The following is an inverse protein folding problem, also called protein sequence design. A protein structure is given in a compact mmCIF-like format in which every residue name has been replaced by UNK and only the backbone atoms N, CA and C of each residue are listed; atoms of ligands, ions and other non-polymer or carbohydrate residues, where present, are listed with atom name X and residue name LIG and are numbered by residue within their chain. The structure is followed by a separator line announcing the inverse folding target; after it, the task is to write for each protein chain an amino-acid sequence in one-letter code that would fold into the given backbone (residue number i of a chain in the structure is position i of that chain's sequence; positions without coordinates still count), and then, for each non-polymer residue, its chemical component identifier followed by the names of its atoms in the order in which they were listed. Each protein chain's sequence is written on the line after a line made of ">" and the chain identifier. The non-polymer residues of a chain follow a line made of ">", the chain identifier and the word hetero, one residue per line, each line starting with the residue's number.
data_IF_297058866748
#
_entry.id   IF_297058866748
#
_cell.length_a   1.000
_cell.length_b   1.000
_cell.length_c   1.000
_cell.angle_alpha   90.00
_cell.angle_beta   90.00
_cell.angle_gamma   90.00
#
_symmetry.space_group_name_H-M   'P 1'
#
loop_
_entity.id
_entity.type
_entity.pdbx_description
1 polymer ?
#
# COMPACT_ATOMS: atom_id res chain seq x y z
N UNK A 1 4.19 -22.67 -16.52
CA UNK A 1 3.87 -21.19 -17.60
C UNK A 1 4.37 -20.47 -15.77
N UNK A 2 4.82 -19.31 -16.09
CA UNK A 2 5.43 -18.66 -14.77
C UNK A 2 4.57 -17.72 -14.49
N UNK A 3 3.63 -18.06 -13.60
CA UNK A 3 2.74 -16.26 -12.81
C UNK A 3 3.13 -15.38 -12.43
N UNK A 4 4.03 -15.01 -13.32
CA UNK A 4 4.78 -13.55 -13.03
C UNK A 4 3.41 -12.23 -12.93
N UNK A 5 3.64 -11.62 -11.68
CA UNK A 5 2.47 -10.33 -11.59
C UNK A 5 3.09 -9.63 -11.28
N UNK A 6 4.07 -9.28 -12.56
CA UNK A 6 4.81 -7.91 -12.38
C UNK A 6 4.67 -6.89 -13.51
N UNK A 7 3.38 -7.05 -13.93
CA UNK A 7 2.69 -5.91 -14.84
C UNK A 7 1.79 -5.41 -13.79
N UNK A 8 2.11 -4.87 -12.60
CA UNK A 8 1.97 -3.74 -11.64
C UNK A 8 2.55 -2.66 -11.80
N UNK A 9 2.13 -1.60 -10.87
CA UNK A 9 3.12 -0.55 -10.16
C UNK A 9 4.41 -0.49 -10.06
N UNK A 10 5.20 -1.44 -9.51
CA UNK A 10 6.49 -1.24 -9.29
C UNK A 10 6.79 -2.46 -10.53
N UNK A 11 6.62 -2.17 -12.10
CA UNK A 11 7.13 -2.33 -13.01
C UNK A 11 8.62 -3.45 -13.10
N UNK A 12 9.69 -2.78 -12.04
CA UNK A 12 10.88 -3.57 -12.32
C UNK A 12 11.03 -4.48 -10.98
N UNK A 13 10.15 -4.48 -9.95
CA UNK A 13 9.93 -5.91 -8.88
C UNK A 13 9.23 -6.30 -9.30
N UNK A 14 9.92 -8.13 -9.63
CA UNK A 14 8.55 -9.34 -9.89
C UNK A 14 8.44 -9.68 -8.59
N UNK A 15 7.06 -10.20 -8.64
CA UNK A 15 6.33 -10.54 -8.03
C UNK A 15 5.83 -11.89 -8.47
N UNK A 16 5.06 -12.93 -7.62
CA UNK A 16 5.06 -14.26 -8.28
C UNK A 16 3.60 -15.13 -7.73
N UNK A 17 3.02 -15.37 -8.56
CA UNK A 17 1.57 -15.97 -8.06
C UNK A 17 0.51 -15.07 -7.02
N UNK A 18 0.00 -15.19 -5.96
CA UNK A 18 -0.55 -13.79 -5.04
C UNK A 18 0.53 -13.36 -4.78
N UNK A 19 0.20 -12.05 -4.89
CA UNK A 19 0.93 -10.57 -4.04
C UNK A 19 0.20 -10.03 -3.48
N UNK A 20 0.39 -8.98 -2.41
CA UNK A 20 0.12 -8.34 -1.39
C UNK A 20 -0.46 -7.22 -1.84
N UNK A 21 0.12 -6.71 -2.97
CA UNK A 21 -0.23 -5.17 -3.04
C UNK A 21 -1.50 -5.60 -4.46
N UNK A 22 -1.51 -6.54 -5.39
CA UNK A 22 -2.79 -6.77 -6.24
C UNK A 22 -3.51 -7.61 -5.61
N UNK A 23 -3.05 -8.11 -4.78
CA UNK A 23 -4.32 -9.26 -3.86
C UNK A 23 -5.07 -7.98 -3.29
N UNK A 24 -4.88 -6.78 -2.65
CA UNK A 24 -5.78 -5.94 -1.75
C UNK A 24 -6.40 -4.72 -2.67
N UNK A 25 -5.71 -4.92 -3.66
CA UNK A 25 -6.75 -3.94 -4.33
C UNK A 25 -7.52 -4.69 -5.26
N UNK A 26 -7.54 -5.70 -5.63
CA UNK A 26 -8.46 -6.93 -6.24
C UNK A 26 -9.57 -6.68 -5.00
N UNK A 27 -9.19 -7.49 -4.42
CA UNK A 27 -10.68 -7.49 -2.56
C UNK A 27 -11.02 -6.12 -2.96
N UNK A 28 -10.39 -4.74 -2.49
CA UNK A 28 -11.43 -3.58 -3.06
C UNK A 28 -12.42 -2.83 -3.90
N UNK A 29 -11.89 -3.72 -5.28
CA UNK A 29 -12.32 -3.61 -6.49
C UNK A 29 -13.69 -4.34 -6.23
N UNK A 30 -13.23 -5.91 -5.75
CA UNK A 30 -14.56 -6.41 -6.00
C UNK A 30 -16.01 -5.99 -4.67
N UNK A 31 -15.56 -5.49 -3.59
CA UNK A 31 -16.45 -4.53 -2.83
C UNK A 31 -17.04 -3.16 -3.23
N UNK A 32 -16.10 -2.83 -3.98
CA UNK A 32 -16.90 -1.25 -4.82
C UNK A 32 -17.80 -2.21 -5.81
N UNK A 33 -17.57 -2.69 -6.51
CA UNK A 33 -18.13 -3.30 -7.91
C UNK A 33 -19.50 -4.21 -7.13
N UNK A 34 -19.39 -4.95 -5.70
CA UNK A 34 -20.72 -5.08 -5.53
C UNK A 34 -21.96 -3.98 -4.74
N UNK A 35 -20.70 -3.09 -4.34
CA UNK A 35 -21.86 -1.65 -3.65
C UNK A 35 -22.20 -0.72 -5.36
N UNK A 36 -21.87 -0.91 -6.15
CA UNK A 36 -22.04 -0.50 -7.65
C UNK A 36 -23.58 -0.92 -8.45
N UNK A 37 -22.81 -2.59 -7.75
CA UNK A 37 -23.84 -3.55 -8.71
C UNK A 37 -25.31 -2.92 -7.79
N UNK A 38 -25.12 -3.33 -6.51
CA UNK A 38 -26.22 -3.06 -5.54
C UNK A 38 -27.28 -1.42 -5.78
N UNK A 39 -26.57 -0.74 -6.16
CA UNK A 39 -26.69 0.81 -6.50
C UNK A 39 -27.57 0.66 -7.98
N UNK A 40 -27.43 0.14 -8.93
CA UNK A 40 -28.00 -0.30 -10.48
C UNK A 40 -29.15 -1.28 -9.92
N UNK A 41 -29.32 -2.12 -9.10
CA UNK A 41 -30.16 -3.34 -9.22
C UNK A 41 -30.14 -4.55 -9.59
N UNK A 42 -28.66 -4.38 -10.04
CA UNK A 42 -27.97 -5.79 -10.53
C UNK A 42 -27.96 -6.58 -9.93
N UNK A 43 -29.08 -7.63 -9.12
CA UNK A 43 -28.32 -8.46 -8.03
C UNK A 43 -27.76 -9.69 -8.38
N UNK A 44 -27.84 -10.05 -9.08
CA UNK A 44 -26.61 -11.18 -9.78
C UNK A 44 -25.68 -10.61 -10.11
N UNK A 45 -24.75 -9.42 -10.45
CA UNK A 45 -23.39 -9.56 -10.20
C UNK A 45 -23.30 -9.09 -8.64
N UNK A 46 -24.11 -8.59 -8.19
CA UNK A 46 -23.52 -8.23 -6.87
C UNK A 46 -23.66 -9.00 -6.23
N UNK A 47 -24.09 -10.30 -6.01
CA UNK A 47 -23.94 -11.87 -5.57
C UNK A 47 -22.47 -12.55 -5.94
N UNK A 48 -22.62 -12.62 -7.35
CA UNK A 48 -20.89 -12.75 -8.07
C UNK A 48 -19.94 -12.64 -7.17
N UNK A 49 -19.98 -10.32 -7.31
CA UNK A 49 -18.66 -9.87 -6.58
C UNK A 49 -18.40 -10.47 -4.81
N UNK A 50 -19.53 -10.58 -4.64
CA UNK A 50 -19.85 -10.95 -2.93
C UNK A 50 -18.97 -12.38 -2.96
N UNK A 51 -19.18 -13.35 -3.68
CA UNK A 51 -18.94 -14.32 -3.56
C UNK A 51 -17.19 -14.67 -3.69
N UNK A 52 -16.98 -13.57 -5.29
CA UNK A 52 -15.74 -13.60 -5.58
C UNK A 52 -14.83 -13.10 -4.44
N UNK A 53 -15.20 -12.30 -3.38
CA UNK A 53 -14.53 -11.14 -2.42
C UNK A 53 -14.71 -12.47 -1.98
N UNK A 54 -15.11 -13.11 -1.10
CA UNK A 54 -14.65 -14.37 0.09
C UNK A 54 -14.30 -15.31 -0.24
N UNK A 55 -13.97 -15.92 -1.47
CA UNK A 55 -13.20 -16.86 -2.02
C UNK A 55 -12.11 -16.13 -2.22
N UNK A 56 -11.91 -14.77 -2.64
CA UNK A 56 -10.84 -14.05 -2.90
C UNK A 56 -9.92 -13.55 -1.56
N UNK A 57 -10.59 -13.48 -0.45
CA UNK A 57 -10.40 -12.86 0.97
C UNK A 57 -9.80 -14.38 1.37
N UNK A 58 -10.21 -15.34 1.65
CA UNK A 58 -10.23 -16.59 2.29
C UNK A 58 -8.71 -17.13 1.43
N UNK A 59 -9.04 -16.62 0.20
CA UNK A 59 -6.95 -17.53 -0.13
C UNK A 59 -5.95 -16.29 -0.08
N UNK A 60 -6.63 -15.19 0.16
CA UNK A 60 -5.35 -14.06 0.08
C UNK A 60 -4.86 -14.13 1.86
N UNK A 61 -5.91 -14.84 2.71
CA UNK A 61 -5.72 -14.58 4.30
C UNK A 61 -4.50 -15.90 4.36
N UNK A 62 -5.03 -17.10 3.90
CA UNK A 62 -4.60 -18.42 3.93
C UNK A 62 -2.64 -18.38 2.83
N UNK A 63 -2.86 -17.83 1.76
CA UNK A 63 -1.47 -17.80 1.45
C UNK A 63 -0.56 -16.64 1.91
N UNK A 64 -1.20 -15.52 2.27
CA UNK A 64 -0.11 -14.40 2.42
C UNK A 64 -0.17 -13.98 4.00
N UNK A 65 -0.76 -14.15 4.55
CA UNK A 65 -0.76 -14.18 5.83
C UNK A 65 0.29 -14.94 6.87
N UNK A 66 1.59 -14.37 7.28
CA UNK A 66 2.85 -14.72 8.07
C UNK A 66 3.05 -15.12 9.51
N UNK A 67 1.89 -14.08 10.04
CA UNK A 67 1.54 -14.08 11.71
C UNK A 67 1.82 -12.36 11.88
N UNK A 68 2.54 -11.71 11.14
CA UNK A 68 2.64 -10.62 11.77
C UNK A 68 2.38 -9.29 10.10
N UNK A 69 2.53 -9.57 8.86
CA UNK A 69 1.87 -9.25 8.28
C UNK A 69 2.14 -9.89 6.96
N UNK A 70 1.10 -9.21 5.80
CA UNK A 70 1.37 -10.13 4.78
C UNK A 70 2.92 -10.33 3.83
N UNK A 71 3.30 -11.80 3.66
CA UNK A 71 4.58 -11.67 2.45
C UNK A 71 4.27 -11.14 1.52
N UNK A 72 5.11 -10.56 0.68
CA UNK A 72 4.92 -9.96 -0.72
C UNK A 72 4.58 -10.63 -1.83
N UNK A 73 4.75 -12.13 -1.71
CA UNK A 73 3.95 -12.80 -2.82
C UNK A 73 4.60 -14.02 -2.44
N UNK A 74 3.34 -15.37 -2.55
CA UNK A 74 3.09 -16.68 -2.69
C UNK A 74 2.64 -17.62 -3.92
N UNK A 75 3.71 -18.43 -4.63
CA UNK A 75 3.28 -19.24 -5.41
C UNK A 75 3.72 -20.56 -5.45
N UNK A 76 2.76 -21.05 -4.39
CA UNK A 76 2.71 -22.53 -4.31
C UNK A 76 3.01 -23.34 -5.26
N UNK A 77 2.52 -22.74 -6.50
CA UNK A 77 3.11 -24.09 -7.85
C UNK A 77 4.18 -24.31 -8.15
N UNK A 78 5.31 -22.90 -7.85
CA UNK A 78 7.06 -23.20 -8.54
C UNK A 78 7.42 -23.03 -7.35
N UNK A 79 6.67 -22.74 -5.70
CA UNK A 79 7.54 -22.71 -4.29
C UNK A 79 7.83 -21.69 -4.55
N UNK A 80 8.22 -20.42 -5.40
CA UNK A 80 8.38 -19.14 -5.12
C UNK A 80 7.81 -18.25 -4.07
N UNK A 81 8.19 -17.88 -3.11
CA UNK A 81 7.88 -17.16 -1.53
C UNK A 81 8.81 -15.93 -1.99
N UNK A 82 8.28 -14.66 -0.91
CA UNK A 82 8.80 -13.70 -0.85
C UNK A 82 8.36 -13.03 0.64
N UNK A 83 9.01 -12.86 1.76
CA UNK A 83 8.36 -12.21 3.14
C UNK A 83 8.86 -11.09 3.41
N UNK A 84 9.30 -10.77 1.72
CA UNK A 84 9.81 -8.91 2.07
C UNK A 84 8.90 -8.06 2.62
N UNK A 85 8.91 -6.66 3.76
CA UNK A 85 7.33 -6.12 4.43
C UNK A 85 7.44 -5.32 3.08
N UNK A 86 6.32 -5.13 2.59
CA UNK A 86 6.08 -4.11 1.61
C UNK A 86 5.28 -3.00 2.70
N UNK A 87 5.83 -1.63 2.24
CA UNK A 87 5.51 -0.53 2.52
C UNK A 87 3.80 -0.21 2.60
N UNK A 88 3.52 -0.30 1.70
CA UNK A 88 2.09 -0.19 0.88
C UNK A 88 1.16 -1.58 1.10
N UNK A 89 1.63 -2.03 1.64
CA UNK A 89 0.99 -3.35 1.59
C UNK A 89 -0.43 -3.46 1.79
N UNK A 90 -1.05 -2.39 2.57
CA UNK A 90 -2.86 -2.25 2.79
C UNK A 90 -3.35 -1.15 2.10
N UNK A 91 -2.37 -0.99 0.48
CA UNK A 91 -3.14 -0.50 -0.63
C UNK A 91 -4.93 -0.25 -1.20
N UNK A 92 -5.51 -1.21 -0.68
CA UNK A 92 -6.32 -2.04 -1.34
C UNK A 92 -7.34 -0.95 0.01
N UNK A 93 -6.83 -1.66 1.62
CA UNK A 93 -7.54 -1.08 2.30
C UNK A 93 -7.91 -0.04 2.35
N UNK A 94 -6.98 1.05 1.83
CA UNK A 94 -6.38 2.54 1.92
C UNK A 94 -7.21 3.05 0.86
N UNK A 95 -7.93 2.16 0.00
CA UNK A 95 -8.66 2.38 -1.23
C UNK A 95 -10.23 2.25 -0.67
N UNK A 96 -10.51 1.25 0.35
CA UNK A 96 -11.90 1.32 0.86
C UNK A 96 -12.09 2.17 2.06
N UNK A 97 -11.18 2.76 2.66
CA UNK A 97 -11.39 3.55 3.00
C UNK A 97 -11.85 5.28 2.50
N UNK A 98 -11.32 5.33 1.54
CA UNK A 98 -11.20 6.69 0.61
C UNK A 98 -13.13 6.29 0.36
N UNK A 99 -13.20 5.81 -0.45
CA UNK A 99 -14.95 5.52 -1.07
C UNK A 99 -15.90 4.36 -0.13
N UNK A 100 -15.53 5.09 1.69
CA UNK A 100 -16.73 5.05 2.52
C UNK A 100 -17.01 3.72 2.60
N UNK A 101 -15.80 2.32 1.69
CA UNK A 101 -16.36 0.59 1.75
C UNK A 101 -15.73 0.20 3.78
N UNK A 102 -15.00 1.32 4.37
CA UNK A 102 -14.68 0.60 5.54
C UNK A 102 -13.55 -0.67 5.59
N UNK A 103 -13.62 -1.18 6.49
CA UNK A 103 -12.41 -2.56 7.24
C UNK A 103 -13.04 -3.72 6.30
N UNK A 104 -12.15 -4.19 5.62
CA UNK A 104 -12.28 -5.23 4.40
C UNK A 104 -11.36 -6.50 5.18
N UNK A 105 -10.35 -5.99 5.26
CA UNK A 105 -9.50 -7.20 5.50
C UNK A 105 -9.58 -7.51 7.52
N UNK A 106 -9.39 -8.12 8.08
CA UNK A 106 -9.35 -8.13 9.88
C UNK A 106 -8.92 -7.18 10.47
N UNK A 107 -9.11 -6.14 11.24
CA UNK A 107 -8.79 -5.18 11.72
C UNK A 107 -7.47 -5.39 12.55
N UNK A 108 -7.74 -7.00 13.63
CA UNK A 108 -6.03 -7.18 14.05
C UNK A 108 -5.27 -7.11 13.20
N UNK A 109 -5.32 -7.90 12.07
CA UNK A 109 -4.34 -7.66 11.15
C UNK A 109 -3.64 -6.53 10.57
N UNK A 110 -4.94 -5.53 10.17
CA UNK A 110 -4.51 -4.08 10.17
C UNK A 110 -3.83 -3.43 10.72
N UNK A 111 -3.77 -3.74 11.72
CA UNK A 111 -3.53 -2.92 12.50
C UNK A 111 -1.61 -3.63 13.21
N UNK A 112 -2.00 -4.77 12.92
CA UNK A 112 -0.45 -6.14 13.48
C UNK A 112 0.59 -5.18 12.13
N UNK A 113 0.03 -4.96 10.74
CA UNK A 113 0.61 -5.20 9.51
C UNK A 113 0.96 -3.51 9.63
N UNK A 114 0.64 -2.38 10.68
CA UNK A 114 1.13 -1.41 10.58
C UNK A 114 1.98 -0.89 11.73
N UNK A 115 2.05 -1.93 12.52
CA UNK A 115 3.07 -1.99 13.55
C UNK A 115 4.11 -2.73 13.00
N UNK A 116 4.11 -3.58 11.96
CA UNK A 116 5.29 -4.30 11.45
C UNK A 116 5.49 -3.26 10.39
N UNK A 117 4.99 -2.34 9.52
CA UNK A 117 5.27 -1.52 8.67
C UNK A 117 6.41 -0.31 9.42
N UNK A 118 5.48 0.07 10.77
CA UNK A 118 6.35 1.26 11.24
C UNK A 118 7.84 0.44 12.00
N UNK A 119 8.05 -0.64 12.50
CA UNK A 119 9.22 -1.75 12.97
C UNK A 119 10.37 -1.94 11.84
N UNK A 120 10.04 -2.25 10.64
CA UNK A 120 10.69 -2.14 9.33
C UNK A 120 10.86 -1.27 8.55
N UNK A 121 9.68 -0.68 7.79
CA UNK A 121 9.98 0.36 6.51
C UNK A 121 10.39 1.50 7.04
N UNK A 122 9.26 2.08 7.86
CA UNK A 122 9.52 3.76 8.21
C UNK A 122 10.51 3.53 9.09
N UNK A 123 11.27 2.81 10.06
CA UNK A 123 12.56 2.82 10.90
C UNK A 123 13.56 2.68 10.20
N UNK A 124 13.73 2.15 9.10
CA UNK A 124 15.21 1.89 8.09
C UNK A 124 15.28 3.11 7.01
N UNK A 125 14.56 4.07 7.47
CA UNK A 125 14.71 5.38 7.07
C UNK A 125 14.43 6.89 8.00
N UNK A 126 15.36 7.90 7.64
CA UNK A 126 14.32 8.64 8.14
C UNK A 126 13.57 9.73 6.97
N UNK A 127 13.59 9.58 5.91
CA UNK A 127 13.15 9.84 4.69
C UNK A 127 11.56 9.43 4.21
N UNK A 128 11.00 8.73 4.86
CA UNK A 128 9.32 8.44 4.56
C UNK A 128 9.16 6.66 4.81
N UNK A 129 8.60 5.99 4.08
CA UNK A 129 8.74 4.63 4.02
C UNK A 129 9.33 4.04 2.90
N UNK A 130 10.27 3.23 3.55
CA UNK A 130 10.81 1.97 2.58
C UNK A 130 10.08 1.18 1.75
N UNK A 131 10.05 0.91 0.67
CA UNK A 131 9.17 0.09 0.01
C UNK A 131 9.30 -1.32 0.56
N UNK A 132 10.73 -1.78 0.40
CA UNK A 132 10.77 -3.26 0.96
C UNK A 132 12.08 -3.65 1.68
N UNK A 133 11.40 -3.82 3.06
CA UNK A 133 12.35 -4.46 4.15
C UNK A 133 12.50 -5.99 4.50
N UNK A 134 13.35 -6.56 4.25
CA UNK A 134 13.22 -7.89 4.75
C UNK A 134 13.15 -8.07 6.29
N UNK A 135 12.49 -9.53 6.41
CA UNK A 135 12.31 -9.90 7.72
C UNK A 135 13.23 -9.49 8.75
N UNK A 136 14.37 -9.05 8.76
CA UNK A 136 15.81 -9.43 9.23
C UNK A 136 16.11 -7.61 9.36
N UNK A 137 15.50 -6.47 9.03
CA UNK A 137 15.31 -5.03 9.25
C UNK A 137 16.05 -4.82 7.90
N UNK A 138 16.65 -5.82 7.37
CA UNK A 138 17.70 -5.11 6.01
C UNK A 138 17.06 -4.55 4.80
N UNK A 139 16.77 -3.36 4.41
CA UNK A 139 16.42 -2.84 3.08
C UNK A 139 16.54 -4.23 2.19
N UNK A 140 15.53 -4.00 1.24
CA UNK A 140 15.85 -5.36 0.14
C UNK A 140 16.70 -5.03 -1.30
N UNK A 141 17.97 -4.94 -1.21
CA UNK A 141 18.58 -4.63 -2.47
C UNK A 141 18.94 -5.94 -3.27
N UNK A 142 18.26 -7.06 -2.87
CA UNK A 142 18.26 -8.07 -3.63
C UNK A 142 17.13 -8.72 -4.85
N UNK A 143 16.47 -7.64 -4.89
CA UNK A 143 15.39 -7.69 -5.73
C UNK A 143 15.61 -7.01 -6.75
N UNK A 144 15.23 -7.54 -7.92
CA UNK A 144 15.56 -6.30 -9.25
C UNK A 144 14.99 -5.05 -9.67
N UNK A 145 16.07 -4.54 -9.83
CA UNK A 145 15.33 -2.97 -10.36
C UNK A 145 15.55 -2.08 -8.63
N UNK A 146 15.13 -0.91 -9.07
CA UNK A 146 15.30 -0.06 -7.75
C UNK A 146 14.33 0.14 -6.95
N UNK A 147 12.92 -0.71 -6.84
CA UNK A 147 11.58 -0.58 -6.63
C UNK A 147 11.52 -1.21 -4.97
N UNK A 148 12.13 -1.75 -4.73
CA UNK A 148 12.48 -2.36 -3.32
C UNK A 148 13.26 -1.62 -2.79
N UNK A 149 14.50 -1.29 -2.65
CA UNK A 149 15.40 -0.44 -2.48
C UNK A 149 14.95 1.33 -2.16
N UNK A 150 14.02 1.99 -2.45
CA UNK A 150 13.34 2.96 -2.91
C UNK A 150 12.16 3.15 -1.44
N UNK A 151 12.44 4.84 -1.37
CA UNK A 151 11.34 5.42 -0.86
C UNK A 151 10.29 5.69 -2.12
N UNK A 152 8.65 5.35 -2.24
CA UNK A 152 7.89 5.96 -3.05
C UNK A 152 6.97 7.00 -2.42
N UNK A 153 7.45 8.26 -2.73
CA UNK A 153 6.62 9.51 -2.11
C UNK A 153 5.16 9.45 -1.80
N UNK A 154 4.71 9.32 -2.99
CA UNK A 154 3.11 8.77 -2.95
C UNK A 154 2.42 7.72 -1.86
N UNK A 155 3.62 6.71 -1.85
CA UNK A 155 2.96 5.67 -1.31
C UNK A 155 3.23 5.90 0.15
N UNK A 156 4.30 6.56 0.66
CA UNK A 156 3.93 7.36 1.84
C UNK A 156 2.95 7.79 2.63
N UNK A 157 2.62 8.71 1.85
CA UNK A 157 1.08 9.35 2.12
C UNK A 157 0.07 8.48 1.97
N UNK A 158 0.28 7.44 1.67
CA UNK A 158 -1.20 6.82 1.57
C UNK A 158 -0.89 5.48 2.59
N UNK A 159 0.42 5.33 3.08
CA UNK A 159 0.34 4.77 4.18
C UNK A 159 -0.09 5.56 5.70
N UNK A 160 0.56 6.85 5.09
CA UNK A 160 0.27 7.84 6.30
C UNK A 160 -1.12 8.27 6.57
N UNK A 161 -1.95 8.05 5.55
CA UNK A 161 -3.67 8.03 5.35
C UNK A 161 -4.25 7.01 6.02
N UNK A 162 -3.63 5.46 5.55
CA UNK A 162 -4.16 4.33 6.15
C UNK A 162 -4.07 4.19 7.92
N UNK A 163 -3.03 4.37 8.46
CA UNK A 163 -2.58 4.56 9.41
C UNK A 163 -3.77 5.40 10.50
N UNK A 164 -3.99 6.70 9.77
CA UNK A 164 -5.04 7.52 10.59
C UNK A 164 -6.35 7.11 10.48
N UNK A 165 -6.84 6.33 9.26
CA UNK A 165 -7.93 5.60 9.02
C UNK A 165 -8.54 4.54 9.89
N UNK A 166 -6.84 3.98 10.00
CA UNK A 166 -6.92 2.93 11.26
C UNK A 166 -6.90 2.87 12.74
N UNK A 167 -6.75 4.38 12.88
CA UNK A 167 -7.21 4.96 14.34
C UNK A 167 -5.63 5.24 14.92
N UNK A 168 -4.45 5.10 14.04
CA UNK A 168 -2.91 5.38 14.70
C UNK A 168 -2.43 6.42 14.10
N UNK A 169 -3.17 7.78 14.34
CA UNK A 169 -2.78 8.90 13.61
C UNK A 169 -1.59 9.60 13.82
N UNK A 170 -1.20 9.52 15.14
CA UNK A 170 0.36 10.09 15.56
C UNK A 170 1.55 9.21 14.73
N UNK A 171 1.52 7.78 14.22
CA UNK A 171 2.20 7.40 13.75
C UNK A 171 2.46 7.93 12.11
N UNK A 172 0.25 8.12 11.29
CA UNK A 172 0.19 8.69 10.06
C UNK A 172 0.89 10.32 10.00
N UNK A 173 0.59 10.66 10.95
CA UNK A 173 1.34 11.83 11.30
C UNK A 173 3.04 12.18 11.05
N UNK A 174 3.48 11.24 11.94
CA UNK A 174 5.42 11.26 11.87
C UNK A 174 5.22 10.70 10.53
N UNK A 175 5.00 9.35 9.65
CA UNK A 175 5.89 9.30 8.23
C UNK A 175 5.29 10.35 7.10
N UNK A 176 4.55 11.28 7.61
CA UNK A 176 3.57 12.24 6.18
C UNK A 176 4.77 13.74 6.65
N UNK A 177 4.75 13.33 7.98
CA UNK A 177 5.71 14.66 8.33
C UNK A 177 7.49 14.53 7.46
N UNK A 178 7.89 13.28 8.02
CA UNK A 178 9.21 12.44 7.52
C UNK A 178 9.31 12.77 5.80
N UNK A 179 8.78 12.33 5.75
CA UNK A 179 7.88 12.80 3.55
C UNK A 179 8.47 13.47 3.29
N UNK A 180 7.64 14.84 4.27
CA UNK A 180 7.76 16.11 3.69
C UNK A 180 8.85 16.79 4.07
N UNK A 181 9.66 16.26 5.14
CA UNK A 181 10.65 17.29 5.71
C UNK A 181 11.54 16.95 4.49
N UNK A 182 11.74 15.73 4.17
CA UNK A 182 12.53 14.94 3.30
C UNK A 182 12.58 16.05 1.97
N UNK A 183 11.37 16.22 1.48
CA UNK A 183 11.33 17.02 0.27
C UNK A 183 11.66 18.59 0.24
N UNK A 184 10.61 19.25 1.83
CA UNK A 184 10.51 20.85 1.76
C UNK A 184 12.00 21.22 2.25
N UNK A 185 13.14 20.03 3.36
CA UNK A 185 13.78 20.57 3.64
C UNK A 185 15.75 20.10 3.43
N UNK A 186 15.69 18.70 3.13
CA UNK A 186 16.51 18.29 3.01
C UNK A 186 16.63 18.59 1.31
N UNK A 187 15.92 18.09 0.20
CA UNK A 187 16.23 18.13 -1.44
C UNK A 187 15.77 19.74 -1.45
N UNK A 188 15.22 20.44 -1.05
CA UNK A 188 14.51 22.18 -1.29
C UNK A 188 14.24 21.71 -2.45
N UNK A 189 13.03 21.20 -2.61
CA UNK A 189 12.26 21.07 -4.20
C UNK A 189 10.66 20.54 -3.82
N UNK A 190 10.19 21.70 -2.72
CA UNK A 190 8.56 21.60 -2.47
C UNK A 190 7.66 21.97 -3.95
N UNK A 191 8.01 22.30 -4.83
CA UNK A 191 7.54 22.65 -6.35
C UNK A 191 8.24 21.28 -7.83
N UNK A 192 8.99 20.45 -7.50
CA UNK A 192 9.65 19.73 -7.97
C UNK A 192 9.40 18.36 -7.09
N UNK A 193 8.39 17.86 -6.69
CA UNK A 193 8.26 16.36 -6.22
C UNK A 193 8.58 15.32 -7.04
N UNK A 194 9.59 14.49 -6.56
CA UNK A 194 9.82 13.47 -7.40
C UNK A 194 8.91 12.29 -6.91
N UNK A 195 8.98 11.03 -8.12
CA UNK A 195 8.24 10.09 -7.74
C UNK A 195 9.05 9.21 -6.64
N UNK A 196 10.18 8.51 -6.63
CA UNK A 196 10.91 8.00 -5.43
C UNK A 196 12.27 8.37 -5.20
N UNK A 197 12.80 7.87 -4.33
CA UNK A 197 14.14 8.95 -3.31
C UNK A 197 14.61 7.73 -2.74
N UNK A 198 16.05 7.93 -2.35
CA UNK A 198 17.00 7.12 -1.82
C UNK A 198 16.76 6.94 -0.50
N UNK A 199 16.66 5.85 0.36
CA UNK A 199 16.48 5.42 1.42
C UNK A 199 17.62 5.76 2.18
N UNK A 200 18.30 6.42 1.87
CA UNK A 200 20.06 6.42 2.41
C UNK A 200 20.37 7.70 3.12
N UNK A 201 19.94 8.49 1.92
CA UNK A 201 20.64 10.10 2.56
C UNK A 201 18.90 10.91 1.44
N UNK A 202 18.00 10.44 1.14
CA UNK A 202 16.58 10.77 0.85
C UNK A 202 16.84 11.92 -0.73
N UNK A 203 18.48 11.66 -1.39
CA UNK A 203 17.93 12.19 -2.86
C UNK A 203 17.28 11.30 -3.62
N UNK A 204 16.83 12.46 -4.89
CA UNK A 204 16.53 12.36 -5.93
C UNK A 204 16.61 10.92 -6.54
N UNK A 205 15.90 9.61 -7.01
CA UNK A 205 16.48 8.69 -7.52
C UNK A 205 16.02 8.76 -8.88
N UNK A 206 14.31 8.91 -9.38
CA UNK A 206 13.91 8.89 -10.26
C UNK A 206 12.41 9.55 -10.43
N UNK A 207 11.71 10.29 -11.92
CA UNK A 207 10.85 11.03 -11.88
C UNK A 207 10.71 11.97 -11.30
N UNK A 208 10.56 13.67 -11.89
CA UNK A 208 10.49 14.94 -11.45
C UNK A 208 8.78 15.01 -11.48
N UNK A 209 8.35 16.17 -11.30
CA UNK A 209 7.28 16.91 -11.47
C UNK A 209 5.86 15.74 -11.19
N UNK A 210 6.14 14.72 -10.75
CA UNK A 210 5.37 13.77 -10.22
C UNK A 210 4.07 13.82 -9.96
N UNK A 211 2.87 13.31 -10.93
CA UNK A 211 1.31 13.40 -10.90
C UNK A 211 0.73 12.68 -9.83
N UNK A 212 1.68 11.59 -9.38
CA UNK A 212 1.12 10.49 -8.32
C UNK A 212 1.07 11.01 -6.56
N UNK A 213 2.14 12.39 -6.62
CA UNK A 213 2.12 12.66 -5.00
C UNK A 213 1.24 13.88 -4.71
N UNK A 214 -0.30 13.81 -5.53
CA UNK A 214 -1.48 14.44 -5.70
C UNK A 214 -2.39 14.10 -4.63
N UNK A 215 -1.49 12.63 -4.23
CA UNK A 215 -1.97 11.50 -3.03
C UNK A 215 -2.06 12.09 -1.86
N UNK A 216 -1.01 12.87 -1.66
CA UNK A 216 -1.01 13.69 -0.70
C UNK A 216 -2.39 14.48 -0.25
N UNK A 217 -3.60 14.89 -1.05
CA UNK A 217 -4.94 15.30 -0.18
C UNK A 217 -5.37 14.15 0.49
N UNK A 218 -5.23 12.94 0.03
CA UNK A 218 -5.80 11.55 0.99
C UNK A 218 -5.52 11.97 2.73
N UNK A 219 -4.70 12.82 2.99
CA UNK A 219 -4.32 12.81 4.46
C UNK A 219 -5.10 14.17 4.59
N UNK A 220 -5.76 14.91 4.09
CA UNK A 220 -6.66 16.04 4.52
C UNK A 220 -8.32 15.33 4.61
N UNK A 221 -8.50 13.64 3.62
CA UNK A 221 -9.62 13.54 4.19
C UNK A 221 -9.70 12.17 4.86
N UNK A 222 -8.28 11.73 5.28
CA UNK A 222 -8.21 10.73 6.75
C UNK A 222 -8.59 11.79 7.92
N UNK A 223 -7.71 12.87 7.91
CA UNK A 223 -7.71 13.92 9.00
C UNK A 223 -8.90 14.60 9.53
N UNK A 224 -9.89 15.07 8.46
CA UNK A 224 -11.11 15.53 8.85
C UNK A 224 -12.36 14.53 9.14
N UNK A 225 -12.27 13.51 8.41
CA UNK A 225 -12.94 11.96 8.04
C UNK A 225 -14.36 12.48 6.99
N UNK A 226 -13.78 13.66 5.69
CA UNK A 226 -14.84 14.27 4.77
C UNK A 226 -13.89 13.49 4.00
N UNK A 227 -15.53 12.29 3.42
CA UNK A 227 -15.15 11.66 1.74
C UNK A 227 -15.46 13.24 0.85
N UNK A 228 -15.21 12.31 -0.18
CA UNK A 228 -15.62 13.19 -1.61
C UNK A 228 -16.91 13.33 -1.25
N UNK A 229 -17.27 14.26 -1.59
CA UNK A 229 -19.10 14.65 -1.26
C UNK A 229 -18.99 16.15 -2.53
N UNK A 230 -19.48 15.78 -3.66
CA UNK A 230 -19.76 16.91 -4.66
C UNK A 230 -21.39 17.41 -4.25
N UNK A 231 -21.55 16.88 -3.58
CA UNK A 231 -23.01 17.50 -3.04
C UNK A 231 -22.84 18.47 -1.72
N UNK A 232 -22.82 19.66 -1.75
CA UNK A 232 -23.85 20.58 -0.80
C UNK A 232 -24.74 21.10 -1.97
#
# INVERSE_FOLDING_TARGET
>A
VVNEVSMQYYDCWRFYGTSTYVGTIWLACLKAAEKLAQIKGDKTFAENCKKWFNAGLKSFEEKLWNGEYYSLYNEPETGRTSDTCLGNQLVGQWYAYLIGLGEFLPKDHIISVIKAVKRLNVAATKYGVVNGVKPNGKIDYESLGHHSDSITIGESFCYAATCIYAGEKDLGLEVAKKTYENIALNQKAPWNITWNVSPVDGSLRWGTEYYSNMVVWTLYHALTGKLFSHKQ
#
